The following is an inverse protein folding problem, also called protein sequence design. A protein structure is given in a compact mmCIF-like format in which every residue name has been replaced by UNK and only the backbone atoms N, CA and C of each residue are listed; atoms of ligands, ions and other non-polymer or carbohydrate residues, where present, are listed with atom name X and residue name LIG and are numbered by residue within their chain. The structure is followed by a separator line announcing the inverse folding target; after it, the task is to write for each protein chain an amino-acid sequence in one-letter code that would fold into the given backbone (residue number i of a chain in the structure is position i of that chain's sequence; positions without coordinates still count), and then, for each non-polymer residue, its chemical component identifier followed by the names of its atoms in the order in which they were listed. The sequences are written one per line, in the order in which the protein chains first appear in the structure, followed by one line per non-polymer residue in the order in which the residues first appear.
data_IF_015772353320
#
_entry.id   IF_015772353320
#
_cell.length_a   1.000
_cell.length_b   1.000
_cell.length_c   1.000
_cell.angle_alpha   90.00
_cell.angle_beta   90.00
_cell.angle_gamma   90.00
#
_symmetry.space_group_name_H-M   'P 1'
#
loop_
_entity.id
_entity.type
_entity.pdbx_description
1 polymer ?
#
# COMPACT_ATOMS: atom_id res chain seq x y z
N UNK A 1 20.94 43.80 72.17
CA UNK A 1 20.32 42.79 71.09
C UNK A 1 20.27 41.44 71.24
N UNK A 2 18.77 41.04 72.13
CA UNK A 2 17.97 39.87 72.08
C UNK A 2 18.69 38.78 71.51
N UNK A 3 19.22 37.54 72.20
CA UNK A 3 18.58 36.07 72.69
C UNK A 3 18.13 35.46 71.64
N UNK A 4 18.17 34.30 72.23
CA UNK A 4 18.13 32.32 71.48
C UNK A 4 18.87 31.51 70.96
N UNK A 5 19.16 30.41 71.10
CA UNK A 5 18.95 29.11 71.55
C UNK A 5 18.48 28.54 70.30
N UNK A 6 19.10 27.16 70.14
CA UNK A 6 18.65 25.91 70.01
C UNK A 6 18.85 24.84 69.33
N UNK A 7 19.32 23.68 69.81
CA UNK A 7 19.27 22.33 69.15
C UNK A 7 19.24 22.03 67.85
N UNK A 8 20.49 21.25 67.23
CA UNK A 8 19.78 20.63 65.93
C UNK A 8 20.54 18.65 66.72
N UNK A 9 19.20 18.38 66.87
CA UNK A 9 18.42 16.94 67.48
C UNK A 9 19.13 16.09 66.27
N UNK A 10 19.90 15.00 65.96
CA UNK A 10 20.31 13.80 65.82
C UNK A 10 18.99 13.32 64.25
N UNK A 11 19.87 12.61 63.50
CA UNK A 11 19.57 11.68 62.71
C UNK A 11 20.73 10.46 62.89
N UNK A 12 20.33 9.63 63.40
CA UNK A 12 21.07 8.34 62.79
C UNK A 12 19.85 7.25 62.06
N UNK A 13 20.23 6.06 61.54
CA UNK A 13 19.77 5.17 60.94
C UNK A 13 18.21 5.51 60.13
N UNK A 14 18.40 4.63 58.46
CA UNK A 14 17.53 3.66 58.06
C UNK A 14 18.41 3.27 56.74
N UNK A 15 19.51 2.52 56.90
CA UNK A 15 19.54 1.31 56.11
C UNK A 15 17.90 0.37 55.86
N UNK A 16 17.16 0.66 55.07
CA UNK A 16 16.46 -0.57 54.22
C UNK A 16 15.36 0.41 53.21
N UNK A 17 16.23 0.43 51.67
CA UNK A 17 14.54 0.00 50.54
C UNK A 17 15.74 -1.37 49.82
N UNK A 18 15.05 -1.82 50.06
CA UNK A 18 14.86 -3.35 49.79
C UNK A 18 14.74 -3.33 48.28
N UNK A 19 15.45 -4.27 47.45
CA UNK A 19 14.73 -4.90 46.29
C UNK A 19 13.37 -4.57 46.18
N UNK A 20 13.15 -3.19 44.94
CA UNK A 20 11.85 -3.34 44.33
C UNK A 20 11.67 -4.31 42.83
N UNK A 21 10.56 -5.23 43.51
CA UNK A 21 10.13 -6.21 42.41
C UNK A 21 10.14 -5.47 41.43
N UNK A 22 11.07 -5.79 40.26
CA UNK A 22 11.04 -5.46 38.98
C UNK A 22 9.53 -5.53 38.46
N UNK A 23 8.80 -4.44 38.11
CA UNK A 23 7.95 -4.92 37.98
C UNK A 23 7.50 -5.19 36.11
N UNK A 24 7.03 -6.47 36.21
CA UNK A 24 7.06 -6.36 34.63
C UNK A 24 6.81 -5.57 33.50
N UNK A 25 7.65 -4.90 32.38
CA UNK A 25 7.33 -3.45 32.61
C UNK A 25 6.36 -3.89 31.18
N UNK A 26 5.49 -3.34 31.77
CA UNK A 26 4.15 -3.48 30.99
C UNK A 26 4.32 -3.09 29.22
N UNK A 27 4.58 -3.68 28.35
CA UNK A 27 4.34 -3.05 27.09
C UNK A 27 3.47 -2.06 26.98
N UNK A 28 3.54 -0.78 26.95
CA UNK A 28 2.69 -0.52 26.24
C UNK A 28 1.58 -0.15 25.11
N UNK A 29 0.53 -0.97 25.41
CA UNK A 29 -0.11 -1.09 23.95
C UNK A 29 -0.25 -0.31 23.13
N UNK A 30 0.49 1.41 23.32
CA UNK A 30 -0.05 2.75 22.55
C UNK A 30 1.66 2.61 21.86
N UNK A 31 2.73 1.53 22.33
CA UNK A 31 3.89 1.90 21.80
C UNK A 31 3.91 0.80 20.87
N UNK A 32 3.07 -0.17 20.69
CA UNK A 32 2.87 -0.99 19.74
C UNK A 32 1.92 -0.33 18.77
N UNK A 33 0.86 0.51 18.86
CA UNK A 33 0.29 0.82 18.06
C UNK A 33 1.17 1.65 17.07
N UNK A 34 2.32 2.54 17.78
CA UNK A 34 2.92 3.32 17.46
C UNK A 34 4.07 2.97 16.28
N UNK A 35 4.55 1.62 16.74
CA UNK A 35 5.19 0.63 15.86
C UNK A 35 4.54 0.22 14.88
N UNK A 36 3.69 0.13 14.62
CA UNK A 36 2.77 -0.07 13.78
C UNK A 36 3.28 1.16 12.32
N UNK A 37 2.91 2.28 12.65
CA UNK A 37 3.12 3.55 11.73
C UNK A 37 4.55 3.43 10.73
N UNK A 38 5.83 3.08 11.37
CA UNK A 38 6.58 3.06 10.84
C UNK A 38 6.69 1.87 9.64
N UNK A 39 6.43 2.52 8.12
CA UNK A 39 6.10 2.01 7.03
C UNK A 39 7.07 2.00 5.91
N UNK A 40 8.18 2.42 6.43
CA UNK A 40 8.72 1.98 4.72
C UNK A 40 9.38 0.63 4.54
N UNK A 41 9.45 1.10 3.35
CA UNK A 41 9.51 -0.03 2.42
C UNK A 41 10.98 -0.47 2.40
N UNK A 42 10.93 -1.91 2.94
CA UNK A 42 12.45 -2.65 1.67
C UNK A 42 12.91 -2.98 0.62
N UNK A 43 12.21 -2.67 -0.23
CA UNK A 43 12.54 -2.18 -1.34
C UNK A 43 12.44 -0.99 -1.85
N UNK A 44 12.94 -0.16 -1.55
CA UNK A 44 12.77 1.32 -1.81
C UNK A 44 14.36 1.81 -2.46
N UNK A 45 14.04 2.68 -3.86
CA UNK A 45 14.75 2.88 -4.86
C UNK A 45 14.80 4.76 -4.20
N UNK A 46 15.36 5.13 -3.29
CA UNK A 46 15.40 6.91 -2.55
C UNK A 46 14.71 7.03 -2.14
N UNK A 47 14.08 5.96 -1.63
CA UNK A 47 12.74 6.17 -0.67
C UNK A 47 11.63 5.99 -0.66
N UNK A 48 11.79 5.65 -2.20
CA UNK A 48 10.03 5.17 -2.84
C UNK A 48 9.55 3.97 -2.68
N UNK A 49 8.83 3.21 -2.64
CA UNK A 49 8.76 1.92 -2.70
C UNK A 49 8.40 1.46 -4.42
N UNK A 50 9.30 0.51 -4.83
CA UNK A 50 9.43 0.33 -5.84
C UNK A 50 7.81 -0.42 -6.15
N UNK A 51 7.39 -1.03 -5.57
CA UNK A 51 6.00 -1.43 -6.48
C UNK A 51 5.06 -0.48 -7.09
N UNK A 52 5.39 1.13 -6.24
CA UNK A 52 4.45 1.91 -6.60
C UNK A 52 4.53 3.22 -7.64
N UNK A 53 6.34 2.91 -7.55
CA UNK A 53 6.16 3.58 -9.35
C UNK A 53 6.03 2.22 -10.33
N UNK A 54 6.11 1.26 -10.12
CA UNK A 54 5.48 0.16 -11.62
C UNK A 54 4.11 -0.15 -11.60
N UNK A 55 3.27 -0.03 -10.48
CA UNK A 55 1.92 0.05 -10.56
C UNK A 55 1.58 1.52 -11.75
N UNK A 56 2.63 2.39 -12.14
CA UNK A 56 1.98 3.10 -12.74
C UNK A 56 1.88 2.21 -14.26
N UNK A 57 2.40 1.47 -14.49
CA UNK A 57 2.45 0.93 -15.72
C UNK A 57 1.37 0.42 -16.06
N UNK A 58 0.99 -0.81 -15.74
CA UNK A 58 -0.45 -1.72 -15.75
C UNK A 58 -1.82 -0.68 -15.70
N UNK A 59 -1.58 0.09 -14.47
CA UNK A 59 -3.00 1.21 -14.72
C UNK A 59 -3.00 1.93 -15.89
N UNK A 60 -2.06 2.35 -16.20
CA UNK A 60 -2.05 2.82 -17.81
C UNK A 60 -2.75 2.48 -18.47
N UNK A 61 -1.90 1.30 -19.25
CA UNK A 61 -2.27 0.29 -20.27
C UNK A 61 -3.28 -0.54 -20.29
N UNK A 62 -4.11 -0.50 -18.68
CA UNK A 62 -5.89 -0.95 -18.49
C UNK A 62 -6.75 0.14 -19.40
N UNK A 63 -6.60 1.40 -19.08
CA UNK A 63 -6.94 2.24 -19.82
C UNK A 63 -6.82 2.62 -21.08
N UNK A 64 -5.66 2.42 -21.43
CA UNK A 64 -5.16 2.12 -23.05
C UNK A 64 -5.86 0.67 -23.49
N UNK A 65 -6.20 -0.57 -22.87
CA UNK A 65 -7.04 -0.92 -24.07
C UNK A 65 -8.42 -0.93 -23.76
N UNK A 66 -9.10 -0.06 -22.64
CA UNK A 66 -10.80 -0.21 -22.97
C UNK A 66 -10.70 1.11 -23.60
N UNK A 67 -9.65 2.13 -23.77
CA UNK A 67 -9.96 3.21 -25.05
C UNK A 67 -9.59 3.11 -26.47
N UNK A 68 -9.27 2.00 -26.87
CA UNK A 68 -8.69 1.00 -28.04
C UNK A 68 -9.63 0.46 -28.29
N UNK A 69 -10.94 -0.58 -27.25
CA UNK A 69 -11.51 -0.85 -27.81
C UNK A 69 -13.11 -0.35 -28.07
N UNK A 70 -13.43 0.80 -27.45
CA UNK A 70 -14.65 1.89 -27.11
C UNK A 70 -13.92 2.74 -28.69
N UNK A 71 -12.49 3.08 -29.28
CA UNK A 71 -12.32 3.26 -30.99
C UNK A 71 -13.03 2.37 -31.59
N UNK A 72 -12.63 0.91 -31.06
CA UNK A 72 -12.64 -0.48 -31.90
C UNK A 72 -14.39 -0.17 -32.44
N UNK A 73 -14.99 -0.40 -31.03
CA UNK A 73 -16.78 -0.23 -31.17
C UNK A 73 -17.17 0.94 -32.19
N UNK A 74 -16.24 2.51 -32.01
CA UNK A 74 -16.82 3.41 -32.47
C UNK A 74 -16.78 3.18 -34.02
N UNK A 75 -15.51 2.70 -34.23
CA UNK A 75 -15.10 3.28 -35.91
C UNK A 75 -14.95 1.88 -36.90
N UNK A 76 -15.18 0.59 -35.91
CA UNK A 76 -14.83 -1.08 -36.52
C UNK A 76 -13.11 -1.16 -37.72
N UNK A 77 -12.27 -0.28 -36.94
CA UNK A 77 -10.68 -0.29 -37.40
C UNK A 77 -9.96 -1.24 -37.12
N UNK A 78 -10.11 -2.52 -37.55
CA UNK A 78 -8.20 -3.57 -36.78
C UNK A 78 -7.44 -2.97 -36.24
N UNK A 79 -6.89 -1.62 -36.88
CA UNK A 79 -6.41 -1.21 -35.94
C UNK A 79 -6.33 -1.28 -34.45
N UNK A 80 -7.52 -0.96 -33.80
CA UNK A 80 -7.36 -0.45 -32.59
C UNK A 80 -7.64 -1.80 -31.87
N UNK A 81 -8.10 -3.17 -32.13
CA UNK A 81 -7.83 -4.25 -32.18
C UNK A 81 -6.24 -4.95 -31.66
N UNK A 82 -5.42 -4.51 -32.66
CA UNK A 82 -4.04 -4.60 -32.29
C UNK A 82 -3.55 -3.86 -31.28
N UNK A 83 -3.77 -2.78 -31.18
CA UNK A 83 -3.61 -1.69 -30.18
C UNK A 83 -3.92 -2.37 -28.84
N UNK A 84 -5.34 -2.11 -28.62
CA UNK A 84 -5.29 -3.47 -27.58
C UNK A 84 -5.11 -4.34 -27.13
N UNK A 85 -4.76 -5.47 -28.26
CA UNK A 85 -3.84 -6.73 -28.24
C UNK A 85 -2.60 -6.75 -27.31
N UNK A 86 -1.71 -5.56 -28.14
CA UNK A 86 -0.31 -5.36 -27.29
C UNK A 86 -0.50 -4.47 -26.14
N UNK A 87 -1.43 -3.98 -25.47
CA UNK A 87 -1.53 -2.75 -24.73
C UNK A 87 -2.03 -3.59 -23.48
N UNK A 88 -3.18 -5.11 -23.62
CA UNK A 88 -3.25 -5.95 -22.53
C UNK A 88 -1.84 -6.74 -22.38
N UNK A 89 -0.97 -7.24 -23.37
CA UNK A 89 -0.15 -7.68 -23.34
C UNK A 89 1.14 -7.29 -21.95
N UNK A 90 1.26 -6.19 -22.62
CA UNK A 90 1.94 -5.09 -21.89
C UNK A 90 1.58 -4.85 -20.30
N UNK A 91 0.19 -4.66 -19.86
CA UNK A 91 -0.53 -4.53 -19.15
C UNK A 91 -0.23 -5.53 -17.95
N UNK A 92 -0.73 -6.66 -18.63
CA UNK A 92 -0.34 -8.20 -17.68
C UNK A 92 1.15 -8.52 -17.64
N UNK A 93 2.37 -8.16 -18.20
CA UNK A 93 3.71 -8.53 -17.98
C UNK A 93 4.22 -7.30 -16.77
N UNK A 94 3.59 -6.20 -17.02
CA UNK A 94 3.73 -5.42 -16.18
C UNK A 94 2.74 -5.26 -14.77
N UNK A 95 1.92 -5.84 -14.52
CA UNK A 95 1.23 -5.95 -13.98
C UNK A 95 1.94 -7.26 -12.92
N UNK A 96 2.42 -8.32 -13.78
CA UNK A 96 3.16 -9.35 -12.99
C UNK A 96 4.73 -8.94 -11.92
N UNK A 97 5.06 -8.25 -13.22
CA UNK A 97 6.18 -7.29 -12.26
C UNK A 97 6.10 -6.91 -11.35
N UNK A 98 5.27 -5.51 -11.09
CA UNK A 98 4.97 -5.04 -9.91
C UNK A 98 4.24 -6.31 -8.58
N UNK A 99 3.02 -7.07 -9.36
CA UNK A 99 2.16 -8.06 -8.04
C UNK A 99 3.86 -8.72 -7.37
N UNK A 100 4.92 -9.10 -8.21
CA UNK A 100 6.09 -9.89 -7.93
C UNK A 100 6.71 -8.63 -6.22
N UNK A 101 6.61 -7.49 -7.38
CA UNK A 101 7.63 -6.86 -6.32
C UNK A 101 6.82 -6.40 -4.82
N UNK A 102 5.40 -6.30 -5.00
CA UNK A 102 4.42 -5.72 -4.27
C UNK A 102 4.13 -7.25 -2.90
N UNK A 103 4.34 -8.01 -3.75
CA UNK A 103 4.07 -9.50 -2.91
C UNK A 103 5.74 -9.91 -1.86
N UNK A 104 6.71 -9.03 -2.40
CA UNK A 104 7.56 -9.19 -2.05
C UNK A 104 7.73 -8.27 -0.71
N UNK A 105 7.27 -7.23 -0.79
CA UNK A 105 7.04 -6.23 0.42
C UNK A 105 6.05 -6.66 1.03
N UNK A 106 5.03 -6.54 0.99
CA UNK A 106 4.02 -7.44 1.46
C UNK A 106 4.43 -8.50 2.53
N UNK A 107 5.26 -9.21 2.15
CA UNK A 107 5.57 -10.65 2.98
C UNK A 107 6.73 -9.93 4.08
N UNK A 108 7.77 -9.25 3.37
CA UNK A 108 9.23 -8.85 4.45
C UNK A 108 8.62 -8.12 5.25
N UNK A 109 7.61 -6.78 4.93
CA UNK A 109 7.78 -5.89 5.40
C UNK A 109 6.59 -5.93 6.99
N UNK A 110 6.51 -6.57 7.86
CA UNK A 110 5.79 -6.87 9.00
C UNK A 110 4.86 -5.56 9.29
N UNK A 111 4.81 -4.38 9.28
CA UNK A 111 4.22 -3.41 9.53
C UNK A 111 2.89 -3.24 8.42
N UNK A 112 3.48 -3.54 7.13
CA UNK A 112 2.29 -3.69 6.33
C UNK A 112 1.62 -4.91 6.32
N UNK A 113 2.06 -6.17 6.60
CA UNK A 113 1.62 -7.59 6.51
C UNK A 113 0.41 -7.76 7.70
N UNK A 114 0.43 -6.68 9.20
CA UNK A 114 -0.57 -6.95 9.97
C UNK A 114 -2.21 -5.69 9.57
N UNK A 115 -2.04 -5.37 8.47
CA UNK A 115 -3.12 -4.52 8.37
C UNK A 115 -3.92 -4.85 7.05
N UNK A 116 -5.03 -5.56 8.00
CA UNK A 116 -6.28 -5.61 6.78
C UNK A 116 -6.07 -5.19 5.76
N UNK A 117 -6.05 -3.38 5.44
CA UNK A 117 -6.14 -2.92 4.60
C UNK A 117 -5.07 -3.47 2.93
N UNK A 118 -3.89 -3.89 3.58
CA UNK A 118 -2.92 -4.31 2.82
C UNK A 118 -3.18 -5.83 2.06
N UNK A 119 -3.59 -6.67 3.04
CA UNK A 119 -4.78 -8.02 2.26
C UNK A 119 -5.93 -7.86 1.06
N UNK A 120 -6.53 -6.66 1.41
CA UNK A 120 -7.39 -6.11 0.45
C UNK A 120 -7.19 -5.57 -0.68
N UNK A 121 -6.22 -4.80 -0.46
CA UNK A 121 -5.50 -4.27 -1.75
C UNK A 121 -4.83 -5.48 -2.28
N UNK A 122 -4.19 -6.20 -1.50
CA UNK A 122 -3.56 -7.57 -2.62
C UNK A 122 -4.17 -8.59 -3.75
N UNK A 123 -5.59 -8.61 -2.79
CA UNK A 123 -7.19 -9.30 -3.35
C UNK A 123 -7.61 -8.92 -4.64
N UNK A 124 -7.57 -7.56 -4.33
CA UNK A 124 -8.18 -6.43 -5.50
C UNK A 124 -6.87 -6.81 -6.80
N UNK A 125 -5.46 -6.04 -6.46
CA UNK A 125 -4.85 -6.45 -7.46
C UNK A 125 -4.17 -7.81 -8.14
N UNK A 126 -4.50 -9.22 -7.00
CA UNK A 126 -4.48 -10.12 -7.94
C UNK A 126 -5.76 -10.87 -8.47
N UNK A 127 -6.71 -9.70 -8.23
CA UNK A 127 -8.00 -9.88 -9.56
C UNK A 127 -8.04 -9.40 -10.39
N UNK A 128 -7.49 -7.71 -10.48
CA UNK A 128 -7.32 -6.91 -11.59
C UNK A 128 -5.76 -7.73 -12.65
N UNK A 129 -5.06 -8.01 -12.27
CA UNK A 129 -3.86 -8.96 -12.80
C UNK A 129 -4.47 -10.12 -13.70
N UNK A 130 -5.65 -10.92 -12.49
CA UNK A 130 -6.19 -12.13 -13.52
C UNK A 130 -6.79 -11.48 -14.47
N UNK A 131 -7.08 -10.62 -14.11
CA UNK A 131 -8.50 -10.09 -15.67
C UNK A 131 -7.76 -8.91 -16.66
N UNK A 132 -6.55 -8.59 -16.57
CA UNK A 132 -5.51 -8.33 -17.50
C UNK A 132 -5.07 -9.45 -18.61
N UNK A 133 -4.83 -10.57 -17.61
CA UNK A 133 -4.12 -11.80 -18.16
C UNK A 133 -5.64 -12.58 -18.81
N UNK A 134 -6.68 -12.84 -18.91
CA UNK A 134 -7.98 -13.32 -19.18
C UNK A 134 -7.78 -12.39 -20.43
N UNK A 135 -7.95 -11.01 -20.45
CA UNK A 135 -8.12 -10.13 -21.61
C UNK A 135 -7.36 -10.57 -22.56
N UNK A 136 -5.66 -10.15 -22.46
CA UNK A 136 -5.03 -10.69 -23.55
C UNK A 136 -4.86 -12.13 -23.89
N UNK A 137 -5.21 -13.53 -23.10
CA UNK A 137 -5.42 -14.93 -23.59
C UNK A 137 -6.26 -14.40 -24.41
N UNK A 138 -7.42 -13.87 -24.22
CA UNK A 138 -8.63 -13.94 -25.30
C UNK A 138 -8.44 -13.67 -26.63
N UNK A 139 -7.14 -12.53 -26.60
CA UNK A 139 -7.13 -11.91 -28.15
C UNK A 139 -5.28 -12.53 -28.68
N UNK A 140 -5.15 -13.54 -28.37
CA UNK A 140 -3.68 -14.29 -28.50
C UNK A 140 -4.78 -15.24 -30.44
N UNK A 141 -5.44 -15.39 -30.33
CA UNK A 141 -5.70 -16.24 -31.26
C UNK A 141 -6.81 -15.32 -32.67
N UNK A 142 -7.39 -13.95 -32.28
CA UNK A 142 -7.83 -12.98 -33.40
C UNK A 142 -8.43 -12.05 -32.38
N UNK A 143 -7.17 -11.12 -32.52
CA UNK A 143 -7.39 -9.86 -31.85
C UNK A 143 -9.27 -9.22 -31.82
N UNK A 144 -9.18 -9.14 -33.11
CA UNK A 144 -10.32 -8.43 -33.66
C UNK A 144 -12.09 -9.17 -33.21
N UNK A 145 -11.79 -9.93 -33.62
CA UNK A 145 -13.36 -10.87 -32.72
C UNK A 145 -12.93 -11.55 -31.38
N UNK A 146 -12.31 -11.04 -30.81
CA UNK A 146 -12.47 -11.09 -29.31
C UNK A 146 -12.85 -9.69 -28.75
N UNK A 147 -12.19 -8.53 -29.30
CA UNK A 147 -13.09 -7.27 -29.01
C UNK A 147 -14.41 -7.05 -28.16
N UNK A 148 -15.85 -7.85 -29.20
CA UNK A 148 -16.75 -7.57 -28.59
C UNK A 148 -17.76 -9.47 -28.77
N UNK A 149 -17.90 -9.39 -27.54
CA UNK A 149 -18.54 -8.50 -26.56
C UNK A 149 -17.35 -8.65 -25.77
N UNK A 150 -16.38 -9.80 -25.27
CA UNK A 150 -16.28 -10.39 -23.92
C UNK A 150 -15.08 -9.38 -23.75
N UNK A 151 -14.15 -8.83 -24.62
CA UNK A 151 -13.03 -8.37 -24.64
C UNK A 151 -13.22 -6.82 -23.97
N UNK A 152 -14.18 -5.93 -24.32
CA UNK A 152 -14.75 -4.39 -24.18
C UNK A 152 -15.53 -5.08 -22.80
N UNK A 153 -16.18 -6.17 -22.05
CA UNK A 153 -16.65 -6.46 -20.61
C UNK A 153 -15.56 -6.78 -19.92
N UNK A 154 -13.67 -6.87 -20.24
CA UNK A 154 -13.34 -6.97 -19.60
C UNK A 154 -12.08 -6.14 -19.50
N UNK A 155 -12.25 -5.12 -20.35
CA UNK A 155 -11.33 -4.04 -20.26
C UNK A 155 -11.91 -3.50 -18.97
N UNK A 156 -14.05 -2.78 -18.91
CA UNK A 156 -14.78 -1.91 -18.33
C UNK A 156 -14.16 -2.41 -16.98
N UNK A 157 -13.94 -4.05 -17.03
CA UNK A 157 -14.10 -4.80 -15.45
C UNK A 157 -12.46 -4.15 -14.89
N UNK A 158 -11.60 -4.38 -15.73
CA UNK A 158 -10.03 -4.16 -15.44
C UNK A 158 -9.98 -2.50 -15.00
N UNK A 159 -10.78 -1.97 -15.96
CA UNK A 159 -10.53 -0.35 -15.46
C UNK A 159 -11.38 0.14 -14.09
N UNK A 160 -12.86 -0.88 -13.64
CA UNK A 160 -13.09 -0.65 -12.86
C UNK A 160 -12.74 -0.92 -11.61
N UNK A 161 -12.05 -2.62 -11.77
CA UNK A 161 -11.18 -2.91 -10.71
C UNK A 161 -9.92 -2.15 -10.58
N UNK A 162 -9.11 -1.42 -11.67
CA UNK A 162 -7.98 -0.20 -11.52
C UNK A 162 -8.62 1.10 -10.37
N UNK A 163 -9.82 1.31 -10.99
CA UNK A 163 -10.19 2.31 -10.04
C UNK A 163 -10.69 2.44 -8.55
N UNK A 164 -11.01 1.15 -8.22
CA UNK A 164 -11.16 0.55 -6.93
C UNK A 164 -10.01 0.42 -6.29
N UNK A 165 -8.91 -0.44 -6.73
CA UNK A 165 -7.72 -0.91 -6.02
C UNK A 165 -7.20 0.40 -5.99
N UNK A 166 -7.00 1.50 -6.51
CA UNK A 166 -6.56 2.85 -6.36
C UNK A 166 -7.65 3.90 -4.61
N UNK A 167 -8.22 3.92 -5.34
CA UNK A 167 -9.13 4.53 -4.51
C UNK A 167 -8.86 3.81 -3.19
N UNK A 168 -8.75 2.72 -2.92
CA UNK A 168 -8.25 1.98 -1.04
C UNK A 168 -6.72 2.56 -1.06
N UNK A 169 -6.18 2.31 -2.04
CA UNK A 169 -4.58 3.12 -1.76
C UNK A 169 -5.21 4.40 -1.76
N UNK A 170 -5.91 5.60 -1.94
CA UNK A 170 -6.25 7.22 -2.19
C UNK A 170 -6.43 7.49 -0.87
N UNK A 171 -7.32 6.85 -0.38
CA UNK A 171 -7.88 6.64 1.25
C UNK A 171 -6.66 6.44 2.27
N UNK A 172 -5.60 5.67 2.09
CA UNK A 172 -5.25 5.40 3.26
C UNK A 172 -4.00 6.94 3.32
N UNK A 173 -3.82 7.42 2.87
CA UNK A 173 -2.74 8.84 1.96
C UNK A 173 -3.80 9.82 2.77
N UNK A 174 -4.95 10.08 2.23
CA UNK A 174 -5.73 11.41 2.71
C UNK A 174 -6.57 10.98 3.85
N UNK A 175 -6.53 9.72 4.62
CA UNK A 175 -7.91 9.78 5.67
C UNK A 175 -6.67 9.42 6.51
N UNK A 176 -5.66 8.89 7.02
CA UNK A 176 -4.41 8.57 7.61
C UNK A 176 -2.90 9.04 7.93
N UNK A 177 -2.75 10.42 7.11
CA UNK A 177 -2.18 10.93 6.80
C UNK A 177 -0.48 10.61 7.09
N UNK A 178 -0.58 9.71 6.27
CA UNK A 178 0.98 8.84 6.17
C UNK A 178 2.01 10.01 5.09
N UNK A 179 2.42 11.26 5.89
CA UNK A 179 3.47 11.61 4.71
C UNK A 179 3.56 13.41 5.65
N UNK A 180 2.80 13.52 6.56
CA UNK A 180 3.35 14.99 7.19
C UNK A 180 4.07 14.73 8.72
N UNK A 181 5.17 15.11 8.94
CA UNK A 181 6.25 15.49 9.70
C UNK A 181 5.04 16.05 10.60
N UNK A 182 4.52 15.80 11.96
CA UNK A 182 4.00 16.16 12.84
C UNK A 182 5.08 16.51 13.90
N UNK A 183 5.87 17.62 13.32
CA UNK A 183 6.85 18.17 14.47
C UNK A 183 6.62 18.20 15.85
N UNK A 184 6.73 17.50 16.85
CA UNK A 184 6.21 17.96 17.77
C UNK A 184 6.16 19.56 18.68
N UNK A 185 5.70 19.97 18.54
CA UNK A 185 5.67 21.48 19.30
C UNK A 185 5.97 21.37 21.01
N UNK A 186 6.76 21.22 20.89
CA UNK A 186 7.53 21.32 22.90
C UNK A 186 6.00 22.05 23.46
N UNK A 187 5.85 21.82 24.91
CA UNK A 187 5.35 22.44 25.77
C UNK A 187 6.11 23.80 26.20
N UNK A 188 5.54 24.95 26.58
CA UNK A 188 5.92 25.24 28.00
C UNK A 188 4.78 24.60 28.88
#
# INVERSE_FOLDING_TARGET
MTDQNDAGRQEGDRQDAGDAPETPRLRDPLDEHRALHGTESTIAIAGHPLHAMLVAFPIALAFCVLGADLFYWWTGDPFWARVAGWAAFGAFVMGLVAGVTGTVELLIVRGIRNRSASWTHFILAVMLLSVLGANWVLRIDGAEAAVLPFGLMLSLLAAGLTGVTGWHGGKLVFDYLIGTTASGSDRP
#
